data_IF_367237122417
#
_entry.id   IF_367237122417
#
_cell.length_a   1.000
_cell.length_b   1.000
_cell.length_c   1.000
_cell.angle_alpha   90.00
_cell.angle_beta   90.00
_cell.angle_gamma   90.00
#
_symmetry.space_group_name_H-M   'P 1'
#
loop_
_entity.id
_entity.type
_entity.pdbx_description
1 polymer ?
#
# COMPACT_ATOMS: atom_id res chain seq x y z
N UNK A 1 -1.40 -6.48 5.74
CA UNK A 1 -2.20 -7.24 4.64
C UNK A 1 -1.10 -6.90 3.64
N UNK A 2 -0.72 -8.22 3.12
CA UNK A 2 0.48 -8.39 2.51
C UNK A 2 1.94 -7.96 3.14
N UNK A 3 1.94 -8.62 4.68
CA UNK A 3 3.42 -8.44 5.17
C UNK A 3 4.62 -8.43 4.72
N UNK A 4 4.53 -9.42 3.67
CA UNK A 4 6.25 -9.42 3.35
C UNK A 4 6.72 -10.51 3.93
N UNK A 5 8.12 -10.17 4.28
CA UNK A 5 8.72 -10.96 5.47
C UNK A 5 8.74 -10.45 6.52
N UNK A 6 7.43 -9.35 7.20
CA UNK A 6 7.49 -9.01 8.25
C UNK A 6 8.18 -8.21 8.99
N UNK A 7 8.98 -7.38 8.11
CA UNK A 7 10.02 -6.06 8.28
C UNK A 7 9.44 -4.75 9.05
N UNK A 8 8.22 -4.60 8.39
CA UNK A 8 7.32 -3.50 9.19
C UNK A 8 7.03 -3.76 10.37
N UNK A 9 6.13 -4.86 10.40
CA UNK A 9 5.80 -5.57 11.66
C UNK A 9 6.93 -5.95 12.23
N UNK A 10 8.00 -6.26 12.29
CA UNK A 10 8.95 -6.42 13.37
C UNK A 10 9.31 -4.58 14.10
N UNK A 11 9.36 -3.69 12.82
CA UNK A 11 9.77 -2.28 13.41
C UNK A 11 8.72 -1.69 14.18
N UNK A 12 7.57 -2.37 14.08
CA UNK A 12 6.22 -1.48 14.51
C UNK A 12 6.02 -2.16 16.28
N UNK A 13 6.50 -3.62 16.23
CA UNK A 13 6.49 -4.34 17.47
C UNK A 13 7.59 -3.74 18.28
N UNK A 14 9.05 -3.66 17.50
CA UNK A 14 10.18 -3.74 18.21
C UNK A 14 10.00 -2.00 18.81
N UNK A 15 10.05 -1.15 17.92
CA UNK A 15 9.49 0.31 17.97
C UNK A 15 8.83 1.34 18.60
N UNK A 16 7.65 0.36 18.46
CA UNK A 16 6.06 1.36 18.84
C UNK A 16 5.09 0.64 19.84
N UNK A 17 5.86 -0.53 20.44
CA UNK A 17 5.11 -1.82 21.09
C UNK A 17 3.18 -2.11 20.69
N UNK A 18 3.53 -2.09 19.20
CA UNK A 18 2.14 -2.65 18.51
C UNK A 18 1.76 -3.88 18.33
N UNK A 19 0.88 -4.27 19.06
CA UNK A 19 0.38 -5.72 18.51
C UNK A 19 0.39 -5.69 17.32
N UNK A 20 0.83 -6.23 16.66
CA UNK A 20 0.58 -6.68 15.12
C UNK A 20 0.23 -8.22 14.72
N UNK A 21 -0.64 -8.41 13.93
CA UNK A 21 -0.41 -9.44 13.21
C UNK A 21 -0.63 -9.81 11.33
N UNK A 22 -0.06 -10.08 11.04
CA UNK A 22 0.22 -10.73 9.58
C UNK A 22 -0.73 -11.38 8.54
N UNK A 23 -0.85 -10.75 7.39
CA UNK A 23 -1.27 -12.00 6.71
C UNK A 23 -0.54 -11.88 5.53
N UNK A 24 -0.34 -13.20 4.86
CA UNK A 24 0.60 -13.11 3.58
C UNK A 24 0.09 -14.30 2.89
N UNK A 25 0.60 -14.66 1.42
CA UNK A 25 -0.03 -15.12 0.59
C UNK A 25 1.05 -16.07 0.21
N UNK A 26 2.60 -15.38 0.24
CA UNK A 26 3.50 -16.50 0.35
C UNK A 26 3.88 -17.36 1.15
N UNK A 27 4.35 -18.45 1.01
CA UNK A 27 4.49 -19.50 1.85
C UNK A 27 6.24 -19.20 2.63
N UNK A 28 6.59 -18.90 1.35
CA UNK A 28 8.31 -18.31 1.90
C UNK A 28 8.40 -17.56 3.19
N UNK A 29 7.46 -16.15 2.88
CA UNK A 29 7.57 -15.12 3.35
C UNK A 29 6.99 -15.30 4.53
N UNK A 30 5.87 -15.83 4.95
CA UNK A 30 5.22 -16.54 6.34
C UNK A 30 6.20 -17.05 7.25
N UNK A 31 6.77 -17.85 6.68
CA UNK A 31 7.66 -18.90 7.10
C UNK A 31 9.04 -17.38 7.82
N UNK A 32 9.31 -16.87 6.79
CA UNK A 32 10.57 -15.53 7.42
C UNK A 32 9.89 -14.79 8.53
N UNK A 33 8.56 -14.58 8.78
CA UNK A 33 7.99 -14.01 9.73
C UNK A 33 8.18 -14.43 10.53
N UNK A 34 7.53 -15.80 11.12
CA UNK A 34 7.47 -17.02 11.87
C UNK A 34 8.90 -17.16 12.75
N UNK A 35 10.13 -17.13 11.81
CA UNK A 35 11.25 -17.24 12.09
C UNK A 35 11.83 -15.72 13.32
N UNK A 36 11.28 -14.63 12.67
CA UNK A 36 11.09 -13.34 13.30
C UNK A 36 10.17 -13.35 14.98
N UNK A 37 9.89 -14.42 14.97
CA UNK A 37 8.84 -13.91 16.22
C UNK A 37 7.73 -13.59 16.11
N UNK A 38 7.09 -13.35 14.54
CA UNK A 38 5.83 -12.31 14.33
C UNK A 38 4.36 -13.42 14.13
N UNK A 39 3.51 -13.06 14.75
CA UNK A 39 2.10 -13.93 14.30
C UNK A 39 1.42 -13.09 12.56
N UNK A 40 1.66 -14.32 11.63
CA UNK A 40 1.33 -14.11 10.58
C UNK A 40 0.67 -15.63 10.41
N UNK A 41 -0.03 -14.75 9.54
CA UNK A 41 -1.36 -16.28 8.79
C UNK A 41 -1.21 -16.37 7.18
N UNK A 42 -0.94 -17.65 6.58
CA UNK A 42 -0.80 -17.50 5.31
C UNK A 42 -2.40 -17.23 4.95
N UNK A 43 -2.53 -16.71 3.73
CA UNK A 43 -3.75 -16.40 3.48
C UNK A 43 -3.70 -15.38 1.97
N UNK A 44 -5.32 -15.20 1.18
CA UNK A 44 -5.25 -14.23 -0.09
C UNK A 44 -6.18 -13.40 0.83
N UNK A 45 -5.65 -12.07 0.75
CA UNK A 45 -6.74 -11.04 1.47
C UNK A 45 -8.25 -10.84 0.58
N UNK A 46 -8.02 -11.34 -0.65
CA UNK A 46 -9.39 -11.27 -1.21
C UNK A 46 -10.43 -11.79 -0.62
N UNK A 47 -10.01 -13.34 -0.31
CA UNK A 47 -11.14 -13.98 0.34
C UNK A 47 -11.00 -14.57 1.38
N UNK A 48 -9.92 -14.26 2.27
CA UNK A 48 -9.62 -14.57 3.83
C UNK A 48 -9.74 -13.68 4.38
N UNK A 49 -9.93 -12.42 4.53
CA UNK A 49 -10.13 -11.20 5.02
C UNK A 49 -11.43 -11.18 5.57
N UNK A 50 -12.45 -12.06 4.95
CA UNK A 50 -14.10 -11.99 5.24
C UNK A 50 -13.80 -13.03 6.98
N UNK A 51 -13.06 -13.77 7.11
CA UNK A 51 -13.03 -14.53 8.47
C UNK A 51 -12.84 -13.92 9.92
N UNK A 52 -12.19 -12.31 9.23
CA UNK A 52 -12.51 -11.89 10.46
C UNK A 52 -13.21 -10.89 10.90
N UNK A 53 -13.44 -10.58 12.73
CA UNK A 53 -14.78 -10.03 12.52
C UNK A 53 -14.79 -8.32 12.02
N UNK A 54 -15.52 -7.13 12.43
CA UNK A 54 -15.85 -5.54 12.09
C UNK A 54 -14.92 -5.70 13.12
N UNK A 55 -14.38 -4.57 12.75
CA UNK A 55 -13.42 -3.47 13.88
C UNK A 55 -12.96 -4.23 14.86
N UNK A 56 -12.04 -5.69 14.51
CA UNK A 56 -11.25 -6.11 15.10
C UNK A 56 -10.03 -5.58 15.04
N UNK A 57 -9.64 -4.65 14.86
CA UNK A 57 -8.80 -4.13 14.65
C UNK A 57 -9.13 -2.54 14.60
N UNK A 58 -7.62 -1.86 15.33
CA UNK A 58 -7.60 -0.18 15.11
C UNK A 58 -7.21 0.04 13.88
N UNK A 59 -6.07 -0.21 13.07
CA UNK A 59 -5.87 -0.18 11.82
C UNK A 59 -5.84 -1.60 11.16
N UNK A 60 -6.11 -1.61 9.91
CA UNK A 60 -5.49 -2.46 8.80
C UNK A 60 -4.77 -1.68 8.03
N UNK A 61 -3.25 -2.36 7.87
CA UNK A 61 -2.19 -1.56 6.98
C UNK A 61 -1.83 -2.39 5.93
N UNK A 62 -1.82 -1.71 4.45
CA UNK A 62 -1.79 -1.88 2.71
C UNK A 62 -0.44 -1.08 2.60
N UNK A 63 0.48 -2.05 2.61
CA UNK A 63 1.81 -1.27 2.26
C UNK A 63 2.61 -1.82 0.82
N UNK A 64 2.30 -0.92 -0.21
CA UNK A 64 2.61 -1.37 -1.27
C UNK A 64 2.21 -2.49 -2.24
N UNK A 65 0.86 -3.20 -1.85
CA UNK A 65 0.38 -4.15 -2.43
C UNK A 65 -0.88 -4.07 -2.73
N UNK A 66 -1.70 -3.06 -2.91
CA UNK A 66 -2.72 -2.65 -3.14
C UNK A 66 -3.41 -3.05 -4.56
N UNK A 67 -1.94 -2.63 -5.76
CA UNK A 67 -1.65 -2.82 -7.33
C UNK A 67 -1.62 -4.27 -7.59
N UNK A 68 -1.59 -5.01 -6.97
CA UNK A 68 -0.93 -6.17 -7.16
C UNK A 68 -2.28 -7.33 -6.71
N UNK A 69 -3.16 -6.75 -6.15
CA UNK A 69 -4.97 -7.34 -6.19
C UNK A 69 -5.29 -7.59 -7.34
N UNK A 70 -6.53 -8.30 -7.79
CA UNK A 70 -7.28 -8.64 -8.76
C UNK A 70 -8.61 -7.83 -8.74
N UNK A 71 -8.85 -7.36 -7.24
CA UNK A 71 -9.80 -6.50 -7.17
C UNK A 71 -9.46 -5.77 -5.81
N UNK A 72 -8.92 -4.19 -6.15
CA UNK A 72 -8.80 -3.63 -5.21
C UNK A 72 -9.30 -2.89 -4.56
N UNK A 73 -10.62 -2.50 -4.71
CA UNK A 73 -11.54 -2.21 -4.59
C UNK A 73 -12.67 -2.84 -3.21
N UNK A 74 -12.52 -4.19 -3.65
CA UNK A 74 -13.29 -5.14 -2.61
C UNK A 74 -11.92 -5.12 -1.40
N UNK A 75 -10.80 -5.25 -1.67
CA UNK A 75 -10.15 -5.48 -0.50
C UNK A 75 -9.82 -3.88 0.28
N UNK A 76 -10.43 -3.08 0.13
CA UNK A 76 -10.21 -1.62 0.52
C UNK A 76 -11.31 -1.70 1.28
N UNK A 77 -12.39 -1.75 0.98
CA UNK A 77 -13.33 -2.53 1.53
C UNK A 77 -13.25 -3.85 2.82
N UNK A 78 -13.03 -4.42 2.85
CA UNK A 78 -12.59 -4.89 4.26
C UNK A 78 -11.61 -5.14 4.73
N UNK A 79 -10.36 -4.05 4.34
CA UNK A 79 -9.70 -3.20 5.29
C UNK A 79 -10.77 -2.46 6.12
N UNK A 80 -11.53 -1.38 5.49
CA UNK A 80 -12.18 -0.45 6.21
C UNK A 80 -13.37 -1.27 7.31
N UNK A 81 -13.50 -2.86 7.11
CA UNK A 81 -14.53 -3.18 7.97
C UNK A 81 -13.81 -4.18 8.76
N UNK A 82 -12.53 -4.50 8.91
CA UNK A 82 -12.02 -5.26 9.66
C UNK A 82 -11.30 -4.58 10.71
N UNK A 83 -10.23 -3.51 9.78
CA UNK A 83 -10.07 -1.95 10.73
C UNK A 83 -11.21 -0.79 11.56
N UNK A 84 -10.76 -0.22 11.95
CA UNK A 84 -11.90 1.20 12.31
C UNK A 84 -10.90 2.19 11.11
N UNK A 85 -9.25 2.07 10.91
CA UNK A 85 -8.97 3.06 9.81
C UNK A 85 -8.27 2.02 9.32
N UNK A 86 -8.01 2.21 7.79
CA UNK A 86 -6.61 2.28 6.94
C UNK A 86 -5.76 2.86 6.59
N UNK A 87 -4.61 1.94 6.46
CA UNK A 87 -3.62 2.61 6.09
C UNK A 87 -2.79 1.98 4.76
N UNK A 88 -3.23 2.72 3.70
CA UNK A 88 -2.48 2.35 2.16
C UNK A 88 -2.02 3.37 1.70
N UNK A 89 -0.65 2.37 1.53
CA UNK A 89 0.83 2.75 0.45
C UNK A 89 0.47 2.31 -0.61
N UNK A 90 1.05 3.41 -1.69
CA UNK A 90 0.93 2.98 -2.75
C UNK A 90 2.24 3.64 -4.15
N UNK A 91 2.80 3.13 -4.76
CA UNK A 91 4.28 3.59 -5.87
C UNK A 91 3.35 4.44 -6.89
N UNK A 92 4.04 5.55 -6.99
CA UNK A 92 3.38 6.63 -7.78
C UNK A 92 3.56 6.29 -9.33
N UNK A 93 3.30 6.02 -10.17
CA UNK A 93 3.26 5.97 -11.45
C UNK A 93 3.27 7.64 -12.25
N UNK A 94 3.04 8.00 -11.34
CA UNK A 94 2.45 9.69 -11.96
C UNK A 94 4.34 10.36 -11.58
N UNK A 95 5.00 9.78 -11.00
CA UNK A 95 6.33 10.53 -10.81
C UNK A 95 6.90 11.21 -12.05
N UNK A 96 7.51 12.00 -12.00
CA UNK A 96 8.38 12.48 -13.18
C UNK A 96 9.59 11.79 -13.66
N UNK A 97 10.01 11.35 -12.77
CA UNK A 97 11.51 9.89 -13.20
C UNK A 97 10.58 9.37 -14.12
N UNK A 98 9.32 8.19 -13.93
CA UNK A 98 8.67 7.44 -14.28
C UNK A 98 8.15 7.95 -15.60
N UNK A 99 7.62 9.23 -15.91
CA UNK A 99 7.03 9.82 -16.68
C UNK A 99 8.75 10.14 -18.11
N UNK A 100 9.05 10.62 -17.38
CA UNK A 100 10.68 11.52 -18.34
C UNK A 100 11.57 9.62 -19.10
N UNK A 101 11.31 9.11 -18.68
CA UNK A 101 12.01 7.40 -18.72
C UNK A 101 11.09 7.12 -20.08
N UNK A 102 9.94 7.05 -19.68
CA UNK A 102 8.28 6.64 -20.87
C UNK A 102 8.62 7.55 -22.10
N UNK A 103 8.49 8.94 -21.44
CA UNK A 103 9.01 10.12 -22.87
C UNK A 103 10.13 9.58 -23.81
N UNK A 104 11.32 9.46 -22.82
CA UNK A 104 12.28 9.07 -23.74
C UNK A 104 12.86 8.24 -24.18
N UNK A 105 12.49 7.02 -23.38
CA UNK A 105 13.09 5.82 -23.29
C UNK A 105 12.05 4.85 -24.09
N UNK A 106 10.70 4.85 -23.91
CA UNK A 106 9.63 4.16 -24.75
C UNK A 106 9.44 2.70 -23.93
N UNK A 107 10.28 2.96 -22.90
CA UNK A 107 10.65 1.18 -21.79
C UNK A 107 9.90 1.56 -20.34
N UNK A 108 8.89 0.38 -19.62
CA UNK A 108 9.03 0.74 -18.56
C UNK A 108 10.04 1.02 -17.38
N UNK A 109 10.03 1.91 -16.34
CA UNK A 109 10.94 2.34 -15.59
C UNK A 109 11.36 1.33 -14.33
N UNK A 110 12.32 1.19 -13.96
CA UNK A 110 12.96 0.45 -12.86
C UNK A 110 13.07 1.68 -12.13
N UNK A 111 12.87 1.50 -10.50
CA UNK A 111 12.93 2.52 -9.51
C UNK A 111 13.20 1.82 -8.36
N UNK A 112 13.60 2.86 -7.37
CA UNK A 112 13.09 2.03 -5.85
C UNK A 112 11.94 2.16 -5.42
N UNK A 113 10.84 2.48 -5.74
CA UNK A 113 9.38 2.01 -5.65
C UNK A 113 8.86 0.91 -6.83
N UNK A 114 9.21 0.82 -7.96
CA UNK A 114 8.96 -0.16 -9.27
C UNK A 114 10.34 -1.16 -9.46
N UNK A 115 10.75 -1.81 -8.29
CA UNK A 115 12.57 -2.35 -8.79
C UNK A 115 11.85 -3.37 -9.94
N UNK A 116 10.73 -4.22 -10.42
CA UNK A 116 10.57 -5.17 -10.81
C UNK A 116 10.81 -4.92 -12.40
N UNK A 117 10.64 -5.75 -13.10
CA UNK A 117 10.92 -5.98 -14.45
C UNK A 117 9.76 -5.60 -15.13
N UNK A 118 9.09 -5.54 -16.34
CA UNK A 118 7.55 -5.39 -16.63
C UNK A 118 6.94 -6.87 -16.99
N UNK A 119 7.54 -7.87 -16.96
CA UNK A 119 6.88 -9.17 -17.36
C UNK A 119 7.37 -9.85 -15.92
N UNK A 120 7.73 -9.27 -14.81
CA UNK A 120 8.51 -10.15 -13.57
C UNK A 120 8.21 -9.21 -12.49
N UNK A 121 6.72 -8.69 -12.97
CA UNK A 121 6.24 -7.74 -11.65
C UNK A 121 4.93 -7.99 -10.98
N UNK A 122 4.37 -8.01 -9.88
CA UNK A 122 3.61 -8.29 -9.55
C UNK A 122 2.32 -7.39 -9.77
N UNK A 123 2.58 -5.66 -9.67
CA UNK A 123 1.77 -5.19 -9.83
C UNK A 123 0.95 -5.68 -11.47
N UNK A 124 -0.87 -5.71 -10.96
CA UNK A 124 -1.36 -5.56 -12.17
C UNK A 124 -1.70 -4.23 -11.99
N UNK A 125 -2.16 -3.33 -11.93
CA UNK A 125 -2.60 -1.86 -11.78
C UNK A 125 -1.34 -0.76 -11.57
N UNK A 126 -1.49 -0.28 -12.38
CA UNK A 126 -0.37 1.07 -12.55
C UNK A 126 -1.55 2.40 -12.02
N UNK A 127 -0.87 2.91 -10.69
CA UNK A 127 -1.91 3.52 -10.01
C UNK A 127 -0.69 5.06 -9.92
N UNK A 128 -0.96 6.24 -9.83
CA UNK A 128 -0.48 7.06 -9.43
C UNK A 128 -1.07 7.92 -8.15
N UNK A 129 -0.88 8.81 -7.32
CA UNK A 129 -1.02 9.43 -6.74
C UNK A 129 -2.31 9.96 -6.66
N UNK A 130 -2.81 10.79 -7.91
CA UNK A 130 -3.70 11.12 -8.35
C UNK A 130 -5.01 10.19 -8.50
N UNK A 131 -5.26 9.00 -8.97
CA UNK A 131 -5.35 8.04 -9.36
C UNK A 131 -6.06 7.99 -8.06
N UNK A 132 -5.73 7.20 -7.27
CA UNK A 132 -5.54 6.98 -5.88
C UNK A 132 -6.85 7.78 -5.30
N UNK A 133 -6.71 9.23 -5.32
CA UNK A 133 -7.44 10.19 -4.79
C UNK A 133 -8.78 10.27 -5.15
N UNK A 134 -8.92 10.37 -6.78
CA UNK A 134 -9.99 10.04 -7.65
C UNK A 134 -11.10 9.10 -6.94
N UNK A 135 -10.24 7.81 -7.11
CA UNK A 135 -11.05 6.32 -6.85
C UNK A 135 -11.43 6.88 -5.41
N UNK A 136 -10.98 7.36 -4.36
CA UNK A 136 -11.03 7.11 -2.87
C UNK A 136 -12.43 7.93 -3.03
N UNK A 137 -12.38 9.20 -3.44
CA UNK A 137 -13.42 10.37 -3.75
C UNK A 137 -14.33 9.72 -4.38
N UNK A 138 -14.95 9.26 -5.74
CA UNK A 138 -15.97 8.32 -6.56
C UNK A 138 -16.21 7.22 -5.83
N UNK A 139 -15.95 6.59 -4.85
CA UNK A 139 -15.90 5.34 -3.55
C UNK A 139 -16.73 6.23 -2.36
N UNK A 140 -16.86 7.30 -1.97
CA UNK A 140 -16.78 8.14 -0.67
C UNK A 140 -16.02 6.94 0.55
N UNK A 141 -14.81 6.78 0.16
CA UNK A 141 -13.77 6.11 0.98
C UNK A 141 -13.23 7.87 1.69
N UNK A 142 -13.67 8.28 2.99
CA UNK A 142 -12.99 9.33 3.44
C UNK A 142 -11.26 9.33 3.56
N UNK A 143 -10.78 10.33 2.98
CA UNK A 143 -9.20 10.54 3.09
C UNK A 143 -9.07 11.40 4.56
N UNK A 144 -8.41 10.49 5.76
CA UNK A 144 -8.71 11.95 6.71
C UNK A 144 -6.99 11.99 6.81
N UNK A 145 -5.56 11.82 6.26
CA UNK A 145 -4.68 12.17 6.28
C UNK A 145 -4.16 11.69 4.28
N UNK A 146 -2.88 12.43 4.01
CA UNK A 146 -2.54 12.19 3.17
C UNK A 146 -0.94 12.54 2.94
N UNK A 147 -0.35 11.91 2.52
CA UNK A 147 1.19 12.11 2.46
C UNK A 147 2.06 11.69 1.31
N UNK A 148 2.71 12.54 0.92
CA UNK A 148 3.45 12.07 0.03
C UNK A 148 5.18 11.97 0.31
N UNK A 149 5.96 10.53 -0.38
CA UNK A 149 7.19 10.18 -0.07
C UNK A 149 8.14 10.89 -1.19
N UNK A 150 8.75 11.32 -0.96
CA UNK A 150 9.99 11.75 -2.00
C UNK A 150 11.77 11.30 -1.54
N UNK A 151 12.42 10.25 -1.67
CA UNK A 151 13.41 10.02 -1.25
C UNK A 151 12.97 10.11 0.59
N UNK A 152 13.54 10.97 0.90
CA UNK A 152 13.34 10.85 2.51
C UNK A 152 12.62 12.12 3.35
N UNK A 153 11.95 12.45 1.82
CA UNK A 153 10.99 13.95 2.80
C UNK A 153 9.88 13.52 2.44
N UNK A 154 8.68 13.26 3.68
CA UNK A 154 7.58 13.63 3.58
C UNK A 154 7.24 15.10 3.65
N UNK A 155 5.56 15.06 3.15
CA UNK A 155 4.82 16.59 2.92
C UNK A 155 3.62 15.69 2.76
N UNK A 156 2.61 16.79 3.47
CA UNK A 156 1.40 16.51 3.06
C UNK A 156 0.93 16.69 1.44
N UNK A 157 -0.24 15.77 1.52
CA UNK A 157 -1.00 16.67 0.18
C UNK A 157 -2.21 17.16 1.09
N UNK A 158 -2.32 18.21 -0.16
CA UNK A 158 -3.66 18.83 -0.08
C UNK A 158 -4.24 19.11 -1.36
N UNK A 159 -5.30 19.36 -1.63
CA UNK A 159 -6.25 19.90 -3.47
C UNK A 159 -5.48 20.91 -3.69
N UNK A 160 -4.80 21.93 -3.19
CA UNK A 160 -4.02 22.75 -3.96
C UNK A 160 -2.82 21.90 -4.35
N UNK A 161 -2.34 21.23 -4.00
CA UNK A 161 -1.12 20.91 -4.40
C UNK A 161 -0.89 19.39 -4.76
N UNK A 162 -2.06 18.57 -4.94
CA UNK A 162 -2.23 17.13 -5.79
C UNK A 162 -1.49 17.08 -6.97
N UNK A 163 -1.71 17.87 -7.75
CA UNK A 163 -0.80 17.70 -9.25
C UNK A 163 0.64 17.82 -8.60
N UNK A 164 1.28 18.80 -8.09
CA UNK A 164 2.47 18.88 -8.07
C UNK A 164 2.77 17.53 -7.20
N UNK A 165 2.35 17.26 -6.36
CA UNK A 165 2.68 15.83 -5.08
C UNK A 165 2.85 14.95 -6.17
N UNK A 166 1.76 14.79 -7.28
CA UNK A 166 1.92 13.32 -7.81
C UNK A 166 2.61 13.29 -8.96
N UNK A 167 3.37 14.67 -9.36
CA UNK A 167 4.97 14.70 -9.93
C UNK A 167 5.65 14.59 -9.65
N UNK A 168 6.37 14.87 -8.20
CA UNK A 168 7.50 15.00 -7.48
C UNK A 168 7.59 13.83 -6.66
N UNK A 169 6.51 13.35 -5.91
CA UNK A 169 6.81 12.04 -5.20
C UNK A 169 6.48 10.77 -5.91
N UNK A 170 7.61 9.61 -5.03
CA UNK A 170 7.72 8.36 -5.68
C UNK A 170 6.42 7.82 -5.19
N UNK A 171 6.12 7.71 -4.04
CA UNK A 171 5.20 7.16 -2.81
C UNK A 171 4.17 8.14 -2.31
N UNK A 172 2.70 7.48 -2.37
CA UNK A 172 1.37 8.02 -1.65
C UNK A 172 1.52 7.03 -0.57
N UNK A 173 0.62 7.96 1.11
CA UNK A 173 0.90 7.45 2.02
C UNK A 173 -0.75 7.99 2.40
N UNK A 174 -2.06 6.69 2.21
CA UNK A 174 -3.21 7.31 2.42
C UNK A 174 -3.60 6.66 4.35
N UNK A 175 -4.20 7.35 4.75
CA UNK A 175 -5.29 7.10 6.11
C UNK A 175 -6.54 7.34 5.59
N UNK A 176 -7.17 6.71 5.74
CA UNK A 176 -8.21 6.09 4.90
C UNK A 176 -9.67 5.97 6.00
N UNK A 177 -10.85 6.12 6.04
CA UNK A 177 -12.08 6.06 6.97
C UNK A 177 -13.01 6.09 6.16
N UNK A 178 -14.16 5.31 6.69
CA UNK A 178 -15.98 5.33 6.28
C UNK A 178 -16.49 6.43 7.14
#
# INVERSE_FOLDING_TARGET
VGCGDGTLMKFLRDNKNIDCRGMEISKNKVQKCIEKGLTVIEGNAEKDLIQFPNKSFDYAILSQTLQAFLNPELVINELLRVGKKAIVTIPNFGYWKVRLHLLIKGTMPITKTLPDEWHNTSNLHMCSIKDFVYFAKNRNFKISKSLALNNESISFIKDNNLGYKNLIADLGIFLIER
#
